data_IF_804155285231
#
_entry.id   IF_804155285231
#
_cell.length_a   1.000
_cell.length_b   1.000
_cell.length_c   1.000
_cell.angle_alpha   90.00
_cell.angle_beta   90.00
_cell.angle_gamma   90.00
#
_symmetry.space_group_name_H-M   'P 1'
#
loop_
_entity.id
_entity.type
_entity.pdbx_description
1 polymer ?
#
# COMPACT_ATOMS: atom_id res chain seq x y z
N UNK A 1 -16.53 -1.29 -5.62
CA UNK A 1 -15.49 -2.73 -4.79
C UNK A 1 -14.47 -2.08 -4.22
N UNK A 2 -13.98 -3.21 -3.19
CA UNK A 2 -13.02 -2.99 -2.03
C UNK A 2 -12.00 -3.82 -2.04
N UNK A 3 -10.97 -3.15 -2.37
CA UNK A 3 -9.50 -3.40 -2.29
C UNK A 3 -8.47 -3.05 -1.32
N UNK A 4 -7.43 -3.65 -1.24
CA UNK A 4 -6.44 -3.52 -0.83
C UNK A 4 -4.73 -3.97 -0.95
N UNK A 5 -4.27 -2.63 -1.40
CA UNK A 5 -2.61 -2.91 -1.78
C UNK A 5 -1.54 -2.87 -1.12
N UNK A 6 -0.54 -3.80 -1.18
CA UNK A 6 0.76 -3.68 -0.49
C UNK A 6 1.84 -3.80 -1.61
N UNK A 7 2.42 -2.83 -1.56
CA UNK A 7 3.65 -2.32 -2.22
C UNK A 7 5.07 -1.87 -1.56
N UNK A 8 6.17 -2.48 -2.17
CA UNK A 8 7.38 -2.30 -1.73
C UNK A 8 8.44 -1.42 -2.49
N UNK A 9 8.81 -0.07 -1.75
CA UNK A 9 9.47 0.80 -2.11
C UNK A 9 11.20 0.32 -1.90
N UNK A 10 11.96 0.75 -2.64
CA UNK A 10 13.66 -0.03 -2.99
C UNK A 10 14.29 1.12 -1.84
N UNK A 11 15.02 -0.14 -0.82
CA UNK A 11 15.58 0.50 0.36
C UNK A 11 16.54 1.91 -0.14
N UNK A 12 17.15 1.48 -1.39
CA UNK A 12 18.08 2.58 -1.58
C UNK A 12 17.68 4.09 -1.86
N UNK A 13 16.42 4.33 -1.96
CA UNK A 13 15.87 5.16 -1.60
C UNK A 13 15.71 5.81 -0.23
N UNK A 14 15.81 7.41 0.45
CA UNK A 14 15.77 7.67 1.27
C UNK A 14 14.21 7.60 1.57
N UNK A 15 13.81 8.15 3.51
CA UNK A 15 12.37 7.71 3.85
C UNK A 15 11.92 8.95 2.85
N UNK A 16 11.97 10.15 3.38
CA UNK A 16 11.60 11.44 2.40
C UNK A 16 11.35 10.98 0.91
N UNK A 17 11.57 9.78 -0.09
CA UNK A 17 11.74 9.70 -1.27
C UNK A 17 10.45 8.43 -1.18
N UNK A 18 11.14 7.48 -0.44
CA UNK A 18 10.09 6.52 -0.46
C UNK A 18 8.46 7.18 -0.08
N UNK A 19 8.20 8.35 0.60
CA UNK A 19 7.31 9.04 1.20
C UNK A 19 6.51 8.99 -0.54
N UNK A 20 7.03 10.20 -1.06
CA UNK A 20 7.35 10.85 -1.95
C UNK A 20 6.54 9.75 -3.32
N UNK A 21 7.22 8.86 -3.46
CA UNK A 21 6.89 7.26 -3.99
C UNK A 21 5.38 7.25 -3.85
N UNK A 22 4.88 6.88 -2.41
CA UNK A 22 3.59 6.46 -2.17
C UNK A 22 3.00 7.47 -2.30
N UNK A 23 2.96 8.39 -2.04
CA UNK A 23 1.90 10.12 -2.56
C UNK A 23 1.77 9.69 -3.80
N UNK A 24 2.54 9.86 -5.08
CA UNK A 24 2.22 9.84 -6.52
C UNK A 24 1.43 8.64 -6.37
N UNK A 25 0.88 7.53 -5.95
CA UNK A 25 -0.10 6.41 -6.06
C UNK A 25 -1.37 6.44 -5.39
N UNK A 26 -1.07 7.38 -4.22
CA UNK A 26 -2.22 8.16 -3.39
C UNK A 26 -2.61 9.01 -4.60
N UNK A 27 -1.75 10.09 -5.32
CA UNK A 27 -2.38 10.75 -6.12
C UNK A 27 -3.31 10.17 -7.66
N UNK A 28 -2.84 9.36 -7.68
CA UNK A 28 -3.34 8.37 -8.79
C UNK A 28 -4.44 7.74 -9.01
N UNK A 29 -5.05 7.25 -7.01
CA UNK A 29 -5.84 6.62 -6.64
C UNK A 29 -6.87 7.71 -6.77
N UNK A 30 -6.91 9.18 -6.27
CA UNK A 30 -7.79 10.16 -6.19
C UNK A 30 -7.78 10.52 -7.41
N UNK A 31 -6.73 10.91 -8.70
CA UNK A 31 -7.32 11.45 -9.62
C UNK A 31 -8.48 10.10 -10.53
N UNK A 32 -8.78 8.99 -10.02
CA UNK A 32 -9.16 7.82 -10.73
C UNK A 32 -10.69 8.18 -9.93
N UNK A 33 -11.15 8.65 -9.17
CA UNK A 33 -11.77 9.34 -7.93
C UNK A 33 -12.33 7.58 -7.18
N UNK A 34 -10.93 6.81 -6.82
CA UNK A 34 -11.08 6.04 -5.90
C UNK A 34 -11.20 6.64 -4.27
N UNK A 35 -11.88 6.12 -3.49
CA UNK A 35 -12.40 6.74 -2.30
C UNK A 35 -11.11 5.30 -1.43
N UNK A 36 -10.65 6.61 -0.78
CA UNK A 36 -8.99 5.59 0.33
C UNK A 36 -9.52 5.73 1.29
N UNK A 37 -10.03 4.40 1.99
CA UNK A 37 -10.30 4.29 3.10
C UNK A 37 -8.84 4.32 4.09
N UNK A 38 -8.10 4.05 4.18
CA UNK A 38 -7.14 3.76 4.81
C UNK A 38 -5.87 4.11 4.06
N UNK A 39 -4.52 4.40 4.50
CA UNK A 39 -2.90 4.35 4.16
C UNK A 39 -2.37 4.21 5.41
N UNK A 40 -1.20 3.08 5.45
CA UNK A 40 -0.18 2.86 6.01
C UNK A 40 1.21 3.14 5.29
N UNK A 41 1.62 3.34 6.66
CA UNK A 41 3.22 3.48 6.28
C UNK A 41 4.42 2.21 7.45
N UNK A 42 4.16 1.70 6.58
CA UNK A 42 5.52 0.48 7.74
C UNK A 42 6.68 0.86 7.66
N UNK A 43 7.11 1.44 7.31
CA UNK A 43 8.58 2.17 7.02
C UNK A 43 9.47 0.70 6.30
N UNK A 44 10.91 0.36 6.99
CA UNK A 44 11.86 -0.27 6.34
C UNK A 44 11.55 -1.39 7.37
N UNK A 45 11.31 -2.21 6.40
CA UNK A 45 10.95 -3.59 6.51
C UNK A 45 12.02 -4.82 6.21
N UNK A 46 12.12 -5.71 7.08
CA UNK A 46 13.13 -6.90 6.42
C UNK A 46 11.92 -8.19 5.08
N UNK A 47 12.96 -8.65 4.10
CA UNK A 47 11.94 -8.88 3.50
C UNK A 47 12.27 -10.53 3.95
N UNK A 48 11.13 -11.45 3.65
CA UNK A 48 11.11 -12.91 4.12
C UNK A 48 12.01 -13.45 3.26
N UNK A 49 12.18 -13.23 1.86
CA UNK A 49 13.02 -13.31 0.79
C UNK A 49 13.43 -12.19 -0.01
N UNK A 50 14.90 -12.44 -0.04
CA UNK A 50 15.63 -11.28 -1.28
C UNK A 50 14.70 -11.13 -2.32
N UNK A 51 15.04 -9.64 -3.04
CA UNK A 51 14.37 -9.36 -4.19
C UNK A 51 15.04 -8.31 -4.94
N UNK A 52 15.96 -8.95 -5.99
CA UNK A 52 16.90 -8.05 -6.79
C UNK A 52 18.05 -8.26 -5.51
N UNK A 53 18.44 -8.79 -4.81
CA UNK A 53 19.61 -8.54 -3.89
C UNK A 53 18.97 -8.25 -2.91
N UNK A 54 18.42 -6.97 -2.61
CA UNK A 54 17.59 -6.76 -1.60
C UNK A 54 16.92 -7.41 -0.51
N UNK A 55 17.23 -7.22 0.63
CA UNK A 55 16.73 -8.06 2.08
C UNK A 55 15.76 -7.03 2.60
N UNK A 56 15.67 -6.13 2.49
CA UNK A 56 14.55 -5.20 3.19
C UNK A 56 14.08 -4.24 2.34
N UNK A 57 12.96 -3.42 2.21
CA UNK A 57 12.32 -2.64 1.73
C UNK A 57 10.98 -1.39 2.76
N UNK A 58 10.99 -0.49 1.56
CA UNK A 58 9.82 0.30 2.38
C UNK A 58 8.26 -0.26 2.06
N UNK A 59 7.62 -0.50 3.52
CA UNK A 59 6.16 -1.16 3.13
C UNK A 59 5.00 -0.11 3.48
N UNK A 60 4.18 -0.02 2.54
CA UNK A 60 3.10 0.69 1.90
C UNK A 60 2.02 -0.29 1.83
N UNK A 61 0.76 0.12 2.30
CA UNK A 61 -0.58 -0.43 2.48
C UNK A 61 -1.60 1.02 1.77
N UNK A 62 -2.52 0.42 1.17
CA UNK A 62 -3.58 1.58 0.90
C UNK A 62 -4.77 0.51 0.77
N UNK A 63 -6.36 0.88 1.29
CA UNK A 63 -7.32 0.37 1.55
C UNK A 63 -7.81 1.53 1.08
N UNK A 64 -8.81 1.17 -0.33
CA UNK A 64 -9.67 1.70 -1.00
C UNK A 64 -11.16 1.41 -1.97
N UNK A 65 -11.67 2.04 -2.45
CA UNK A 65 -12.92 1.58 -2.92
C UNK A 65 -13.03 1.98 -4.26
N UNK A 66 -13.55 1.42 -5.26
CA UNK A 66 -13.15 2.15 -6.46
C UNK A 66 -14.66 1.36 -7.29
N UNK A 67 -15.58 1.50 -8.52
CA UNK A 67 -16.14 1.40 -9.20
C UNK A 67 -16.17 1.15 -10.65
N UNK A 68 -14.34 1.74 -10.86
CA UNK A 68 -13.81 1.79 -12.26
C UNK A 68 -12.99 0.28 -12.48
N UNK A 69 -13.69 -0.66 -13.40
CA UNK A 69 -13.24 -2.04 -13.44
C UNK A 69 -11.77 -1.53 -14.47
N UNK A 70 -11.14 -0.43 -14.89
CA UNK A 70 -10.35 -0.45 -15.12
C UNK A 70 -8.94 -0.33 -14.13
N UNK A 71 -9.26 0.58 -13.12
CA UNK A 71 -8.40 1.16 -11.87
C UNK A 71 -7.43 0.01 -11.96
N UNK A 72 -7.79 -0.58 -11.50
CA UNK A 72 -6.49 -2.04 -10.92
C UNK A 72 -5.42 -2.16 -12.17
N UNK A 73 -5.73 -2.72 -13.11
CA UNK A 73 -4.98 -2.79 -14.14
C UNK A 73 -4.11 -1.33 -14.76
N UNK A 74 -4.68 -0.29 -14.48
CA UNK A 74 -3.89 0.95 -15.25
C UNK A 74 -2.81 1.47 -13.43
N UNK A 75 -3.15 0.86 -12.44
CA UNK A 75 -2.74 1.01 -11.48
C UNK A 75 -1.48 0.15 -11.04
N UNK A 76 -1.54 -1.02 -11.31
CA UNK A 76 -0.69 -1.96 -11.81
C UNK A 76 0.35 -2.07 -12.62
N UNK A 77 -0.32 -1.44 -14.21
CA UNK A 77 0.52 -1.10 -15.12
C UNK A 77 1.57 -0.20 -14.21
N UNK A 78 1.11 0.81 -13.21
CA UNK A 78 2.14 2.12 -12.77
C UNK A 78 3.30 1.22 -12.26
N UNK A 79 3.14 0.70 -10.86
CA UNK A 79 4.03 -0.22 -10.47
C UNK A 79 5.15 -1.23 -11.25
N UNK A 80 4.00 -1.73 -12.39
CA UNK A 80 5.37 -2.63 -13.17
C UNK A 80 6.66 -1.90 -14.01
N UNK A 81 6.03 -0.36 -13.76
CA UNK A 81 7.17 0.64 -14.94
C UNK A 81 7.75 1.46 -13.65
N UNK A 82 7.45 1.34 -12.64
CA UNK A 82 8.21 1.91 -11.86
C UNK A 82 9.59 1.62 -11.02
N UNK A 83 10.59 1.48 -11.55
CA UNK A 83 11.60 1.19 -10.69
C UNK A 83 12.17 1.34 -9.32
N UNK A 84 11.58 2.18 -8.95
CA UNK A 84 11.26 2.28 -7.02
C UNK A 84 10.55 1.38 -6.41
N UNK A 85 9.61 0.64 -7.24
CA UNK A 85 8.38 -0.16 -6.60
C UNK A 85 9.28 -1.33 -7.22
N UNK A 86 9.82 -2.61 -5.98
CA UNK A 86 10.20 -3.69 -6.03
C UNK A 86 9.43 -4.72 -6.10
N UNK A 87 8.13 -4.75 -5.53
CA UNK A 87 7.07 -5.87 -5.35
C UNK A 87 5.66 -5.34 -5.07
N UNK A 88 4.26 -5.54 -5.66
CA UNK A 88 3.21 -5.08 -5.58
C UNK A 88 2.50 -6.39 -5.16
N UNK A 89 1.25 -6.21 -4.57
CA UNK A 89 0.08 -6.99 -4.54
C UNK A 89 -0.92 -6.29 -4.34
N UNK A 90 -2.04 -6.59 -4.90
CA UNK A 90 -3.72 -5.62 -5.16
C UNK A 90 -4.61 -7.10 -5.10
N UNK A 91 -5.42 -7.31 -4.19
CA UNK A 91 -6.62 -8.23 -3.47
C UNK A 91 -7.90 -7.48 -3.37
N UNK A 92 -8.75 -8.26 -4.29
CA UNK A 92 -10.34 -7.60 -4.01
C UNK A 92 -10.81 -8.38 -2.61
N UNK A 93 -11.20 -7.17 -1.53
CA UNK A 93 -11.53 -7.89 -0.55
C UNK A 93 -13.28 -8.27 -0.58
N UNK A 94 -13.23 -9.35 0.31
CA UNK A 94 -14.55 -9.70 0.32
C UNK A 94 -15.44 -9.32 1.66
N UNK A 95 -16.68 -9.73 1.79
CA UNK A 95 -16.99 -9.08 2.98
C UNK A 95 -16.03 -9.35 4.62
N UNK A 96 -15.82 -10.95 4.57
CA UNK A 96 -15.05 -11.25 5.79
C UNK A 96 -13.85 -10.31 5.92
N UNK A 97 -13.14 -10.38 4.90
CA UNK A 97 -11.62 -9.53 4.50
C UNK A 97 -11.83 -7.88 5.33
N UNK A 98 -13.29 -7.24 4.80
CA UNK A 98 -13.35 -6.02 5.09
C UNK A 98 -13.71 -5.98 6.25
N UNK A 99 -14.54 -7.08 7.18
CA UNK A 99 -14.41 -6.81 8.40
C UNK A 99 -13.00 -6.85 9.45
N UNK A 100 -12.38 -8.16 8.77
CA UNK A 100 -11.43 -8.21 9.09
C UNK A 100 -10.00 -6.41 9.18
N UNK A 101 -10.14 -6.28 7.97
CA UNK A 101 -9.56 -4.93 7.78
C UNK A 101 -10.02 -4.00 9.17
N UNK A 102 -11.10 -3.73 9.17
CA UNK A 102 -11.35 -3.04 10.11
C UNK A 102 -11.23 -2.93 11.32
N UNK A 103 -11.32 -4.57 11.72
CA UNK A 103 -10.99 -4.59 13.25
C UNK A 103 -9.43 -4.66 13.38
N UNK A 104 -8.48 -4.49 12.43
CA UNK A 104 -7.00 -4.65 12.58
C UNK A 104 -6.84 -3.38 12.58
N UNK A 105 -7.23 -2.01 11.96
CA UNK A 105 -7.30 -0.88 11.64
C UNK A 105 -7.52 -0.69 13.47
N UNK A 106 -8.93 -0.50 13.89
CA UNK A 106 -9.21 -0.39 15.34
C UNK A 106 -8.09 -0.80 16.32
N UNK A 107 -7.41 -1.92 16.11
CA UNK A 107 -6.78 -2.79 17.09
C UNK A 107 -5.02 -1.68 17.20
N UNK A 108 -4.85 -0.94 15.63
CA UNK A 108 -3.75 -0.30 15.75
C UNK A 108 -3.93 1.57 16.10
N UNK A 109 -4.81 1.72 16.34
CA UNK A 109 -5.00 2.53 16.74
C UNK A 109 -5.21 2.99 18.28
N UNK A 110 -5.72 1.49 18.67
CA UNK A 110 -5.89 1.56 20.40
C UNK A 110 -4.74 1.00 21.12
N UNK A 111 -3.47 0.89 19.91
CA UNK A 111 -2.10 0.83 20.15
C UNK A 111 -1.54 1.48 20.78
N UNK A 112 -1.75 2.89 19.43
CA UNK A 112 -1.31 3.78 19.16
C UNK A 112 -1.30 4.95 20.86
N UNK A 113 -3.12 4.88 20.94
CA UNK A 113 -3.26 5.42 22.32
C UNK A 113 -2.75 4.96 23.39
N UNK A 114 -2.42 3.84 23.68
CA UNK A 114 -1.40 3.36 24.82
C UNK A 114 -0.02 3.51 24.70
N UNK A 115 0.23 4.14 23.75
CA UNK A 115 1.62 4.27 23.76
C UNK A 115 1.60 6.06 24.24
N UNK A 116 0.84 6.93 24.27
CA UNK A 116 1.02 7.91 24.94
C UNK A 116 0.58 8.12 26.16
#
# INVERSE_FOLDING_TARGET
MHYETVFIVNPVLSEEQAGQTAKKYEDFLISKEADIISKESWGLKKLAYSIEKKKSGFYFLFEFKSSDGNLISDFELDFKRDERVMRWMTVKLDKHAISYAEKRRERLQKKDDKKK
#
